data_IF_048983307697
#
_entry.id   IF_048983307697
#
_cell.length_a   1.000
_cell.length_b   1.000
_cell.length_c   1.000
_cell.angle_alpha   90.00
_cell.angle_beta   90.00
_cell.angle_gamma   90.00
#
_symmetry.space_group_name_H-M   'P 1'
#
loop_
_entity.id
_entity.type
_entity.pdbx_description
1 polymer ?
#
# COMPACT_ATOMS: atom_id res chain seq x y z
N UNK A 1 -36.62 18.71 12.23
CA UNK A 1 -35.35 18.23 12.13
C UNK A 1 -34.61 18.96 11.81
N UNK A 2 -33.06 19.48 12.65
CA UNK A 2 -31.84 20.51 12.57
C UNK A 2 -31.42 19.85 10.90
N UNK A 3 -31.43 20.77 9.92
CA UNK A 3 -30.46 20.43 8.94
C UNK A 3 -29.44 20.97 8.80
N UNK A 4 -28.19 20.07 8.35
CA UNK A 4 -27.00 20.71 8.17
C UNK A 4 -26.79 20.86 6.84
N UNK A 5 -26.43 22.57 6.14
CA UNK A 5 -26.29 22.54 4.76
C UNK A 5 -24.62 21.98 4.33
N UNK A 6 -24.81 21.91 2.72
CA UNK A 6 -23.98 21.61 2.36
C UNK A 6 -22.38 22.44 2.42
N UNK A 7 -22.62 23.48 2.75
CA UNK A 7 -21.89 24.96 3.24
C UNK A 7 -21.13 24.63 4.21
N UNK A 8 -22.18 24.47 5.78
CA UNK A 8 -21.88 24.00 6.80
C UNK A 8 -21.00 22.97 6.89
N UNK A 9 -21.52 21.79 6.33
CA UNK A 9 -20.42 20.61 6.32
C UNK A 9 -19.16 20.82 5.94
N UNK A 10 -19.10 21.81 4.76
CA UNK A 10 -17.65 22.11 4.25
C UNK A 10 -16.90 22.76 5.19
N UNK A 11 -17.45 24.03 5.81
CA UNK A 11 -17.05 24.80 6.82
C UNK A 11 -16.29 23.44 8.08
N UNK A 12 -17.11 22.83 8.33
CA UNK A 12 -17.23 21.92 9.70
C UNK A 12 -15.83 20.92 9.09
N UNK A 13 -15.90 20.58 8.10
CA UNK A 13 -14.60 19.89 7.11
C UNK A 13 -13.37 20.19 7.28
N UNK A 14 -13.30 21.62 7.79
CA UNK A 14 -12.04 22.52 6.94
C UNK A 14 -11.65 22.70 8.42
N UNK A 15 -12.12 22.24 9.86
CA UNK A 15 -11.66 22.49 11.07
C UNK A 15 -10.91 21.33 11.27
N UNK A 16 -9.51 20.76 11.12
CA UNK A 16 -8.83 20.17 11.99
C UNK A 16 -9.08 20.14 13.23
N UNK A 17 -8.37 19.37 13.92
CA UNK A 17 -8.23 18.75 15.19
C UNK A 17 -7.35 19.85 16.12
N UNK A 18 -6.34 19.98 15.53
CA UNK A 18 -5.40 21.06 16.18
C UNK A 18 -5.53 22.76 16.12
N UNK A 19 -6.53 22.80 14.78
CA UNK A 19 -6.60 24.28 14.84
C UNK A 19 -8.19 24.47 15.65
N UNK A 20 -9.21 23.28 16.08
CA UNK A 20 -10.24 23.18 16.92
C UNK A 20 -9.71 23.63 18.52
N UNK A 21 -8.99 22.76 18.75
CA UNK A 21 -8.53 22.73 19.97
C UNK A 21 -7.66 24.07 20.55
N UNK A 22 -6.53 24.49 19.94
CA UNK A 22 -5.90 25.71 19.76
C UNK A 22 -7.03 26.82 19.65
N UNK A 23 -8.11 27.19 18.92
CA UNK A 23 -8.82 28.44 18.70
C UNK A 23 -9.70 28.51 20.27
N UNK A 24 -10.03 26.91 20.75
CA UNK A 24 -11.46 27.02 21.30
C UNK A 24 -11.41 26.19 22.88
N UNK A 25 -10.56 25.51 22.79
CA UNK A 25 -9.80 24.93 23.71
C UNK A 25 -8.23 24.37 24.16
N UNK A 26 -7.70 25.26 24.15
CA UNK A 26 -6.30 25.51 24.54
C UNK A 26 -5.64 24.75 25.43
N UNK A 27 -6.57 25.03 27.02
CA UNK A 27 -6.35 24.21 28.13
C UNK A 27 -6.50 22.79 28.15
N UNK A 28 -7.01 22.25 26.86
CA UNK A 28 -6.81 20.62 26.76
C UNK A 28 -5.35 20.17 26.01
N UNK A 29 -4.91 20.86 25.29
CA UNK A 29 -3.32 21.12 25.31
C UNK A 29 -2.19 20.89 25.77
N UNK A 30 -1.74 19.79 25.81
CA UNK A 30 -0.18 19.90 25.88
C UNK A 30 0.70 19.69 24.53
N UNK A 31 1.75 20.63 24.40
CA UNK A 31 2.67 20.23 23.86
C UNK A 31 4.25 19.21 24.01
N UNK A 32 4.12 18.02 23.51
CA UNK A 32 5.43 17.28 23.66
C UNK A 32 6.24 17.95 22.88
N UNK A 33 6.23 17.98 21.67
CA UNK A 33 7.52 18.01 20.54
C UNK A 33 7.52 19.69 20.05
N UNK A 34 7.96 19.97 18.92
CA UNK A 34 8.23 20.80 17.88
C UNK A 34 6.43 20.75 16.74
N UNK A 35 6.18 19.79 16.43
CA UNK A 35 5.20 19.47 15.97
C UNK A 35 4.04 18.45 15.79
N UNK A 36 3.96 18.29 17.63
CA UNK A 36 3.25 17.00 18.21
C UNK A 36 2.86 17.52 19.10
N UNK A 37 1.49 17.55 19.58
CA UNK A 37 0.90 17.95 21.10
C UNK A 37 0.47 16.11 21.34
N UNK A 38 0.06 16.28 22.63
CA UNK A 38 -1.33 15.16 23.16
C UNK A 38 -2.09 16.30 24.10
N UNK A 39 -3.08 15.70 24.06
CA UNK A 39 -4.69 15.92 25.04
C UNK A 39 -4.28 15.74 26.66
N UNK A 40 -4.44 16.57 27.69
CA UNK A 40 -3.77 16.46 28.77
C UNK A 40 -4.83 15.51 29.09
N UNK A 41 -6.04 15.32 29.04
CA UNK A 41 -7.28 14.19 29.55
C UNK A 41 -6.79 12.96 28.82
N UNK A 42 -6.20 12.79 27.65
CA UNK A 42 -5.84 11.98 27.27
C UNK A 42 -4.37 11.71 26.58
N UNK A 43 -3.32 11.25 27.47
CA UNK A 43 -2.16 11.68 27.35
C UNK A 43 -1.15 10.45 26.06
N UNK A 44 -2.01 9.46 25.92
CA UNK A 44 -1.97 8.18 24.20
C UNK A 44 -2.42 9.24 23.36
N UNK A 45 -2.77 10.32 23.25
CA UNK A 45 -3.48 10.75 22.06
C UNK A 45 -2.76 11.83 21.78
N UNK A 46 -1.99 11.92 20.58
CA UNK A 46 -1.57 12.45 19.83
C UNK A 46 -1.61 13.14 18.74
N UNK A 47 -1.82 14.24 18.68
CA UNK A 47 -2.03 15.30 17.44
C UNK A 47 -0.02 15.82 16.55
N UNK A 48 -0.28 15.34 15.29
CA UNK A 48 0.59 15.54 14.66
C UNK A 48 0.27 15.60 13.28
N UNK A 49 0.89 16.41 12.05
CA UNK A 49 0.65 16.69 11.06
C UNK A 49 -0.81 16.68 10.12
N UNK A 50 -2.22 17.43 10.82
CA UNK A 50 -3.16 17.43 10.75
C UNK A 50 -3.70 15.86 11.02
N UNK A 51 -3.42 14.87 11.81
CA UNK A 51 -3.65 13.91 11.80
C UNK A 51 -3.52 13.90 13.77
N UNK A 52 -5.09 12.93 14.30
CA UNK A 52 -4.75 12.38 15.47
C UNK A 52 -4.92 11.14 15.74
N UNK A 53 -4.22 10.28 16.15
CA UNK A 53 -4.82 9.07 16.66
C UNK A 53 -4.42 9.14 18.58
N UNK A 54 -5.54 7.82 18.71
CA UNK A 54 -5.30 7.53 20.38
C UNK A 54 -4.57 5.87 20.20
N UNK A 55 -3.67 5.97 20.38
CA UNK A 55 -2.95 4.79 20.82
C UNK A 55 -3.40 3.60 21.58
N UNK A 56 -4.10 3.94 22.28
CA UNK A 56 -4.22 3.01 23.70
C UNK A 56 -5.67 2.27 23.40
N UNK A 57 -6.42 2.94 22.50
CA UNK A 57 -7.92 2.82 21.83
C UNK A 57 -7.94 2.30 20.50
N UNK A 58 -6.47 2.66 19.49
CA UNK A 58 -6.48 2.08 18.71
C UNK A 58 -7.12 3.09 17.33
N UNK A 59 -8.01 4.13 18.04
CA UNK A 59 -8.54 5.37 17.00
C UNK A 59 -7.79 6.83 16.62
N UNK A 60 -8.85 7.07 15.52
CA UNK A 60 -7.94 8.29 14.74
C UNK A 60 -8.80 9.13 14.01
N UNK A 61 -8.19 10.11 13.54
CA UNK A 61 -8.72 11.04 12.54
C UNK A 61 -8.40 12.15 12.18
N UNK A 62 -8.70 12.90 11.41
CA UNK A 62 -8.43 14.54 11.10
C UNK A 62 -8.74 15.77 11.27
N UNK A 63 -10.36 15.67 11.67
CA UNK A 63 -11.23 16.59 12.08
C UNK A 63 -11.62 16.77 13.16
N UNK A 64 -11.65 17.77 14.03
CA UNK A 64 -12.21 18.31 15.12
C UNK A 64 -14.00 17.19 15.33
N UNK A 65 -14.48 17.15 14.21
CA UNK A 65 -15.62 16.54 14.44
C UNK A 65 -15.83 15.00 14.37
N UNK A 66 -14.45 14.60 14.14
CA UNK A 66 -14.49 12.91 14.07
C UNK A 66 -13.61 12.97 15.64
N UNK A 67 -12.58 13.69 16.61
CA UNK A 67 -12.88 13.89 17.56
C UNK A 67 -13.87 13.73 18.29
N UNK A 68 -14.46 14.54 18.64
CA UNK A 68 -15.81 14.65 19.13
C UNK A 68 -16.95 13.71 19.30
N UNK A 69 -16.62 13.08 18.16
CA UNK A 69 -17.56 11.96 18.28
C UNK A 69 -17.44 10.63 18.58
N UNK A 70 -15.71 10.43 18.40
CA UNK A 70 -14.98 9.03 18.69
C UNK A 70 -14.62 9.36 20.16
N UNK A 71 -14.63 10.65 20.31
CA UNK A 71 -13.21 11.23 21.96
C UNK A 71 -14.56 11.07 23.00
N UNK A 72 -15.00 12.30 22.68
CA UNK A 72 -16.02 13.32 23.47
C UNK A 72 -16.82 12.34 23.28
N UNK A 73 -17.58 11.69 22.67
CA UNK A 73 -18.89 10.82 22.76
C UNK A 73 -20.22 11.83 22.34
N UNK A 74 -20.25 12.81 21.53
CA UNK A 74 -20.88 13.56 20.71
C UNK A 74 -21.78 12.76 20.20
N UNK A 75 -23.02 13.12 19.96
CA UNK A 75 -23.18 12.38 18.26
C UNK A 75 -23.12 13.64 17.63
N UNK A 76 -23.35 13.65 15.88
CA UNK A 76 -23.17 13.68 15.01
C UNK A 76 -23.74 15.19 14.93
N UNK A 77 -25.06 15.46 15.51
CA UNK A 77 -25.90 17.03 14.95
C UNK A 77 -24.86 17.91 15.90
N UNK A 78 -24.99 17.17 17.43
CA UNK A 78 -24.77 18.20 18.57
C UNK A 78 -22.99 18.39 18.36
N UNK A 79 -22.19 17.52 17.68
CA UNK A 79 -20.85 18.28 17.05
C UNK A 79 -20.98 18.77 16.36
N UNK A 80 -21.66 18.60 15.49
CA UNK A 80 -21.92 19.78 14.79
C UNK A 80 -22.05 21.58 14.61
N UNK A 81 -22.86 21.27 15.29
CA UNK A 81 -23.48 22.75 15.85
C UNK A 81 -22.73 23.10 16.69
N UNK A 82 -21.75 22.54 17.70
CA UNK A 82 -20.64 22.83 18.54
C UNK A 82 -19.72 23.39 17.80
N UNK A 83 -18.83 23.31 16.78
CA UNK A 83 -17.84 23.33 16.18
C UNK A 83 -18.80 24.65 15.27
N UNK A 84 -19.78 24.70 14.36
CA UNK A 84 -19.92 25.95 13.88
C UNK A 84 -20.48 27.18 15.00
N UNK A 85 -21.09 26.61 16.43
CA UNK A 85 -21.22 27.81 16.85
C UNK A 85 -19.38 28.45 17.40
N UNK A 86 -18.73 27.49 17.58
CA UNK A 86 -17.31 28.07 17.63
C UNK A 86 -17.01 28.81 16.61
N UNK A 87 -16.89 28.52 15.42
CA UNK A 87 -16.65 29.36 14.75
C UNK A 87 -17.85 30.70 13.83
N UNK A 88 -18.77 30.63 14.56
CA UNK A 88 -19.56 31.88 14.45
C UNK A 88 -19.02 33.21 15.31
N UNK A 89 -18.61 32.66 16.84
CA UNK A 89 -18.56 33.22 17.77
C UNK A 89 -17.30 33.83 17.82
N UNK A 90 -16.40 33.25 17.02
CA UNK A 90 -14.81 33.42 16.81
C UNK A 90 -14.17 32.65 15.20
N UNK A 91 -13.98 33.27 14.55
CA UNK A 91 -13.10 32.85 13.30
C UNK A 91 -12.39 31.97 13.43
N UNK A 92 -11.48 31.19 12.82
CA UNK A 92 -10.55 29.63 13.46
C UNK A 92 -9.16 30.59 12.92
N UNK A 93 -8.29 31.05 13.68
CA UNK A 93 -6.86 30.86 12.98
C UNK A 93 -6.37 29.74 12.95
N UNK A 94 -6.75 28.90 11.01
CA UNK A 94 -6.16 27.92 10.81
C UNK A 94 -4.51 27.73 10.78
N UNK A 95 -3.98 26.32 11.68
CA UNK A 95 -2.66 26.61 11.54
C UNK A 95 -1.74 25.92 10.51
N UNK A 96 -1.31 26.51 9.40
CA UNK A 96 -0.62 25.59 8.97
C UNK A 96 -0.31 24.77 9.30
N UNK A 97 -0.14 23.11 8.78
CA UNK A 97 0.67 22.03 7.87
C UNK A 97 1.46 22.19 7.61
N UNK A 98 2.78 22.74 7.63
CA UNK A 98 3.89 22.42 7.07
C UNK A 98 3.68 20.90 6.78
N UNK A 99 3.16 20.72 5.62
CA UNK A 99 3.76 19.57 4.95
C UNK A 99 4.84 19.50 4.64
N UNK A 100 6.06 19.38 5.32
CA UNK A 100 7.20 18.99 5.09
C UNK A 100 7.37 18.12 4.37
N UNK A 101 6.87 17.72 2.78
CA UNK A 101 7.52 17.34 1.75
C UNK A 101 8.96 17.13 1.81
N UNK A 102 9.37 16.44 3.40
CA UNK A 102 10.78 15.43 3.16
C UNK A 102 10.48 14.99 2.23
N UNK A 103 11.61 15.11 1.08
CA UNK A 103 11.94 14.49 0.14
C UNK A 103 11.81 12.43 0.68
N UNK A 104 10.90 11.90 0.30
CA UNK A 104 10.78 9.59 0.98
C UNK A 104 12.23 9.78 0.40
N UNK A 105 13.23 9.62 1.07
CA UNK A 105 14.57 8.80 0.80
C UNK A 105 14.21 7.91 0.74
N UNK A 106 14.17 7.17 -0.08
CA UNK A 106 14.40 5.07 -0.21
C UNK A 106 15.31 4.70 0.65
N UNK A 107 15.27 4.01 1.93
CA UNK A 107 16.02 3.87 2.57
C UNK A 107 16.59 2.39 1.95
N UNK A 108 16.95 1.18 0.94
CA UNK A 108 16.99 -0.12 0.68
C UNK A 108 17.64 -1.00 1.89
N UNK A 109 17.41 -1.79 1.80
CA UNK A 109 18.20 -3.45 2.76
C UNK A 109 19.85 -3.07 2.15
N UNK A 110 20.71 -3.24 2.62
CA UNK A 110 22.29 -3.80 2.50
C UNK A 110 21.94 -4.85 2.09
N UNK A 111 22.71 -4.79 0.70
CA UNK A 111 22.94 -5.98 -0.53
C UNK A 111 23.40 -7.23 0.37
N UNK A 112 23.67 -8.33 0.19
CA UNK A 112 24.38 -9.58 0.89
C UNK A 112 25.44 -9.22 -0.59
N UNK A 113 26.59 -10.52 0.29
CA UNK A 113 27.53 -10.67 -0.91
C UNK A 113 27.26 -11.64 -2.34
N UNK A 114 26.38 -12.21 -2.24
CA UNK A 114 25.93 -12.72 -2.91
C UNK A 114 24.25 -13.16 -2.48
N UNK A 115 23.56 -13.57 -3.88
CA UNK A 115 22.54 -13.65 -3.85
C UNK A 115 21.28 -15.01 -3.59
N UNK A 116 22.04 -15.85 -3.49
CA UNK A 116 22.12 -16.93 -3.63
C UNK A 116 20.55 -17.93 -2.84
N UNK A 117 20.37 -16.93 -1.25
CA UNK A 117 19.00 -17.43 -0.67
C UNK A 117 18.44 -16.66 -1.71
N UNK A 118 18.12 -15.95 -1.81
CA UNK A 118 17.05 -15.23 -2.42
C UNK A 118 16.65 -16.31 -4.15
N UNK A 119 17.60 -16.45 -4.71
CA UNK A 119 17.41 -16.96 -5.90
C UNK A 119 16.78 -18.51 -5.27
N UNK A 120 17.09 -19.30 -4.09
CA UNK A 120 16.83 -20.35 -3.77
C UNK A 120 15.21 -20.69 -2.94
N UNK A 121 15.16 -19.02 -2.60
CA UNK A 121 13.71 -18.99 -2.02
C UNK A 121 12.72 -18.58 -3.10
N UNK A 122 13.40 -17.96 -3.88
CA UNK A 122 12.25 -17.95 -5.79
C UNK A 122 12.15 -19.17 -6.21
N UNK A 123 13.36 -20.23 -6.56
CA UNK A 123 13.33 -21.36 -7.32
C UNK A 123 12.28 -22.05 -6.22
N UNK A 124 12.53 -22.22 -4.91
CA UNK A 124 11.27 -22.86 -4.02
C UNK A 124 10.44 -22.77 -4.12
N UNK A 125 9.37 -21.91 -4.68
CA UNK A 125 8.64 -20.83 -5.31
C UNK A 125 8.02 -21.33 -6.21
N UNK A 126 9.06 -22.12 -7.08
CA UNK A 126 8.45 -22.60 -8.39
C UNK A 126 8.74 -21.62 -9.78
N UNK A 127 9.54 -20.33 -9.27
CA UNK A 127 9.99 -19.10 -10.35
C UNK A 127 11.03 -19.51 -10.79
N UNK A 128 10.83 -19.74 -12.40
CA UNK A 128 12.07 -20.07 -12.97
C UNK A 128 13.37 -19.30 -12.90
N UNK A 129 14.35 -19.98 -12.74
CA UNK A 129 15.53 -19.82 -12.37
C UNK A 129 16.09 -18.54 -12.99
N UNK A 130 16.17 -18.73 -14.74
CA UNK A 130 16.90 -17.68 -15.91
C UNK A 130 16.22 -16.29 -15.18
N UNK A 131 14.44 -16.49 -15.20
CA UNK A 131 13.86 -15.05 -14.91
C UNK A 131 14.40 -14.37 -13.69
N UNK A 132 14.74 -15.20 -12.62
CA UNK A 132 15.70 -14.63 -11.69
C UNK A 132 16.62 -13.79 -11.41
N UNK A 133 17.32 -14.48 -12.21
CA UNK A 133 18.83 -14.41 -12.41
C UNK A 133 18.48 -12.95 -13.37
N UNK A 134 17.78 -12.86 -14.78
CA UNK A 134 17.97 -12.05 -15.61
C UNK A 134 17.61 -10.66 -14.36
N UNK A 135 16.63 -10.91 -13.41
CA UNK A 135 15.99 -9.75 -12.05
C UNK A 135 16.97 -9.62 -11.86
N UNK A 136 18.42 -10.51 -11.13
CA UNK A 136 19.08 -9.81 -10.70
C UNK A 136 20.19 -8.97 -11.47
N UNK A 137 20.38 -9.71 -12.26
CA UNK A 137 21.40 -8.61 -13.17
C UNK A 137 20.54 -7.53 -13.95
N UNK A 138 19.81 -7.00 -14.25
CA UNK A 138 18.68 -5.77 -14.17
C UNK A 138 18.60 -4.90 -12.79
N UNK A 139 18.94 -5.61 -11.80
CA UNK A 139 19.14 -4.98 -10.27
C UNK A 139 17.69 -4.85 -9.70
N UNK A 140 16.45 -5.33 -10.60
CA UNK A 140 15.33 -5.58 -10.23
C UNK A 140 15.09 -6.54 -8.68
N UNK A 141 15.97 -7.48 -8.39
CA UNK A 141 15.85 -8.49 -7.06
C UNK A 141 17.50 -8.28 -6.96
N UNK A 142 17.55 -8.29 -4.97
CA UNK A 142 18.52 -8.54 -5.00
C UNK A 142 17.91 -9.18 -3.53
N UNK A 143 19.11 -10.24 -2.90
CA UNK A 143 19.54 -10.60 -1.77
C UNK A 143 19.39 -9.23 -0.28
N UNK A 144 18.26 -8.80 -0.11
CA UNK A 144 19.30 -7.76 1.37
C UNK A 144 19.43 -8.31 2.67
N UNK A 145 19.70 -7.83 3.46
CA UNK A 145 20.22 -8.13 4.88
C UNK A 145 20.09 -6.70 5.82
N UNK A 146 18.67 -7.10 6.55
CA UNK A 146 18.26 -6.19 7.28
C UNK A 146 18.81 -6.44 8.84
N UNK A 147 19.10 -5.70 9.63
CA UNK A 147 19.83 -6.23 11.11
C UNK A 147 18.72 -5.68 12.48
N UNK A 148 17.78 -6.33 13.36
CA UNK A 148 17.16 -6.21 14.02
C UNK A 148 17.56 -5.23 15.11
N UNK A 149 16.84 -4.25 15.44
CA UNK A 149 17.58 -2.90 16.50
C UNK A 149 17.69 -3.46 17.50
N UNK A 150 16.90 -4.62 18.27
CA UNK A 150 16.89 -5.22 19.49
C UNK A 150 17.72 -6.53 19.59
N UNK A 151 17.66 -7.27 18.67
CA UNK A 151 18.49 -8.60 19.03
C UNK A 151 19.77 -8.70 18.10
N UNK A 152 19.96 -7.27 17.82
CA UNK A 152 21.17 -7.38 16.68
C UNK A 152 21.65 -8.00 15.22
N UNK A 153 20.11 -9.38 15.84
CA UNK A 153 20.08 -10.60 14.30
C UNK A 153 20.27 -10.06 13.32
N UNK A 154 20.65 -10.73 12.04
CA UNK A 154 20.56 -10.78 10.86
C UNK A 154 19.39 -11.22 9.86
N UNK A 155 18.71 -10.69 9.08
CA UNK A 155 17.59 -11.20 8.27
C UNK A 155 17.94 -10.81 7.12
N UNK A 156 17.41 -12.45 6.30
CA UNK A 156 17.67 -12.21 5.03
C UNK A 156 16.20 -12.11 4.77
N UNK A 157 16.41 -11.16 3.54
CA UNK A 157 14.98 -10.91 2.57
C UNK A 157 15.01 -10.60 1.05
N UNK A 158 14.08 -11.09 0.34
CA UNK A 158 14.14 -10.87 -1.47
C UNK A 158 13.10 -9.67 -1.19
N UNK A 159 14.52 -8.74 -1.88
CA UNK A 159 14.04 -7.16 -1.94
C UNK A 159 14.07 -7.29 -3.67
N UNK A 160 12.52 -6.64 -3.58
CA UNK A 160 11.86 -6.24 -5.22
C UNK A 160 12.24 -4.52 -5.67
N UNK A 161 12.71 -4.51 -6.19
CA UNK A 161 13.11 -2.94 -6.66
C UNK A 161 12.34 -1.99 -7.89
N UNK A 162 11.31 -1.32 -7.34
CA UNK A 162 10.58 -0.60 -8.28
C UNK A 162 11.47 0.89 -8.66
N UNK A 163 11.15 0.90 -9.99
CA UNK A 163 12.58 2.11 -10.90
C UNK A 163 11.03 3.51 -10.86
N UNK A 164 11.73 4.26 -10.95
CA UNK A 164 10.99 5.53 -11.55
C UNK A 164 12.24 6.75 -12.33
N UNK A 165 11.91 7.43 -12.98
CA UNK A 165 13.15 8.25 -13.80
C UNK A 165 14.77 7.39 -13.82
N UNK A 166 14.62 6.42 -13.95
CA UNK A 166 15.73 5.80 -13.70
C UNK A 166 16.40 5.83 -12.60
N UNK A 167 15.55 6.00 -11.21
CA UNK A 167 15.85 5.62 -10.00
C UNK A 167 14.96 4.65 -9.16
N UNK A 168 15.89 4.37 -8.52
CA UNK A 168 15.01 3.03 -7.13
C UNK A 168 14.16 4.29 -6.39
N UNK A 169 12.76 3.67 -6.55
CA UNK A 169 11.51 4.88 -5.94
C UNK A 169 11.10 4.01 -4.67
N UNK A 170 10.75 2.42 -5.11
CA UNK A 170 9.99 1.66 -4.52
C UNK A 170 11.19 0.19 -4.06
N UNK A 171 10.49 -0.25 -2.90
CA UNK A 171 10.98 -1.84 -2.74
C UNK A 171 10.33 -2.08 -1.39
N UNK A 172 9.60 -3.46 -2.45
CA UNK A 172 8.79 -4.94 -1.01
C UNK A 172 9.81 -5.84 -0.57
N UNK A 173 9.53 -5.95 0.37
CA UNK A 173 10.75 -7.21 1.44
C UNK A 173 9.50 -7.98 1.34
N UNK A 174 10.51 -9.37 1.16
CA UNK A 174 9.98 -10.50 1.58
C UNK A 174 10.91 -11.57 2.37
N UNK A 175 10.46 -11.64 3.75
CA UNK A 175 11.64 -12.58 4.81
C UNK A 175 11.92 -14.20 3.91
N UNK A 176 13.18 -14.58 3.84
CA UNK A 176 13.62 -15.46 3.54
C UNK A 176 12.90 -17.07 3.90
N UNK A 177 13.49 -16.47 5.69
CA UNK A 177 13.34 -17.28 6.75
C UNK A 177 11.96 -16.91 7.84
N UNK A 178 11.12 -15.91 7.51
CA UNK A 178 9.98 -15.63 8.10
C UNK A 178 9.04 -15.40 7.22
N UNK A 179 7.99 -14.99 7.96
CA UNK A 179 6.53 -14.48 7.32
C UNK A 179 6.64 -12.27 7.54
N UNK A 180 7.86 -11.79 7.42
CA UNK A 180 7.17 -11.20 7.06
C UNK A 180 7.69 -10.26 5.74
N UNK A 181 6.87 -9.51 5.89
CA UNK A 181 6.36 -8.90 4.24
C UNK A 181 5.73 -6.96 4.63
N UNK A 182 6.91 -6.47 3.89
CA UNK A 182 6.76 -4.92 4.25
C UNK A 182 7.21 -4.32 3.07
N UNK A 183 7.58 -3.16 2.96
CA UNK A 183 8.48 -1.99 1.93
C UNK A 183 9.27 -1.76 2.86
N UNK A 184 10.40 -1.12 1.73
CA UNK A 184 11.51 0.07 2.55
C UNK A 184 11.21 1.38 3.21
N UNK A 185 11.25 1.90 4.15
CA UNK A 185 11.10 2.71 4.52
C UNK A 185 11.43 3.85 3.63
N UNK A 186 10.33 4.90 3.16
CA UNK A 186 10.63 6.08 1.70
C UNK A 186 9.80 5.39 1.16
N UNK A 187 9.59 4.25 0.46
CA UNK A 187 8.84 3.62 -0.83
C UNK A 187 7.69 4.18 -1.38
N UNK A 188 7.86 4.88 -2.34
CA UNK A 188 6.98 5.53 -3.46
C UNK A 188 6.01 4.55 -3.86
N UNK A 189 4.67 3.59 -3.71
CA UNK A 189 4.10 2.76 -4.42
C UNK A 189 3.23 3.30 -5.60
N UNK A 190 4.01 4.92 -6.06
CA UNK A 190 3.76 4.84 -7.60
C UNK A 190 4.66 4.10 -8.42
N UNK A 191 5.74 3.54 -8.21
CA UNK A 191 6.58 3.00 -9.12
C UNK A 191 7.19 1.37 -8.09
N UNK A 192 5.83 0.33 -8.55
CA UNK A 192 6.04 -0.53 -8.23
C UNK A 192 6.78 -1.93 -8.74
N UNK A 193 7.07 -3.07 -8.15
CA UNK A 193 7.86 -3.48 -9.15
C UNK A 193 7.32 -3.83 -10.49
N UNK A 194 7.84 -3.52 -11.66
CA UNK A 194 7.66 -4.22 -13.06
C UNK A 194 8.74 -4.90 -14.03
N UNK A 195 8.38 -6.12 -14.25
CA UNK A 195 8.64 -6.54 -15.75
C UNK A 195 8.84 -5.78 -16.42
N UNK A 196 9.17 -4.71 -17.11
CA UNK A 196 9.39 -4.34 -18.58
C UNK A 196 9.49 -4.99 -19.65
N UNK A 197 8.45 -4.61 -20.35
CA UNK A 197 8.73 -5.59 -22.01
C UNK A 197 9.71 -4.95 -22.36
N UNK A 198 10.59 -5.73 -23.61
CA UNK A 198 11.59 -5.44 -24.14
C UNK A 198 11.45 -4.78 -25.81
N UNK A 199 10.19 -4.64 -26.23
CA UNK A 199 9.41 -4.55 -27.43
C UNK A 199 8.06 -3.13 -26.55
N UNK A 200 8.12 -3.18 -28.01
CA UNK A 200 6.50 -2.27 -28.05
C UNK A 200 5.61 -2.67 -27.92
N UNK A 201 5.21 -2.77 -26.41
CA UNK A 201 3.47 -3.69 -26.20
C UNK A 201 2.27 -2.62 -26.10
N UNK A 202 1.87 -2.74 -26.23
CA UNK A 202 0.47 -2.59 -25.85
C UNK A 202 -0.55 -3.28 -25.23
N UNK A 203 -0.04 -3.81 -23.99
CA UNK A 203 -0.79 -4.40 -23.00
C UNK A 203 0.58 -4.63 -21.82
N UNK A 204 -0.60 -4.83 -20.39
CA UNK A 204 0.23 -4.77 -19.33
C UNK A 204 -0.43 -5.70 -18.59
N UNK A 205 0.13 -6.83 -17.79
CA UNK A 205 -0.37 -7.99 -16.99
C UNK A 205 -0.28 -7.48 -15.33
N UNK A 206 -1.41 -7.03 -14.81
CA UNK A 206 -1.13 -6.37 -13.32
C UNK A 206 -1.09 -7.60 -12.48
N UNK A 207 -0.47 -8.03 -11.27
CA UNK A 207 -0.29 -8.41 -10.35
C UNK A 207 -0.31 -8.04 -8.52
N UNK A 208 -1.06 -8.74 -7.74
CA UNK A 208 -0.70 -8.39 -6.52
C UNK A 208 0.55 -7.88 -6.20
N UNK A 209 1.39 -8.70 -5.63
CA UNK A 209 2.78 -8.74 -5.61
C UNK A 209 3.92 -9.36 -6.63
N UNK A 210 4.74 -8.74 -6.33
CA UNK A 210 6.27 -8.98 -7.29
C UNK A 210 6.18 -10.71 -7.25
N UNK A 211 5.75 -11.57 -6.48
CA UNK A 211 6.31 -12.95 -6.82
C UNK A 211 5.26 -13.75 -7.45
N UNK A 212 3.90 -12.75 -7.43
CA UNK A 212 2.81 -13.57 -8.71
C UNK A 212 3.04 -12.81 -9.89
N UNK A 213 3.97 -11.46 -10.34
CA UNK A 213 4.29 -11.02 -11.53
C UNK A 213 5.29 -12.14 -11.73
N UNK A 214 6.40 -12.41 -11.26
CA UNK A 214 7.25 -13.27 -11.63
C UNK A 214 6.85 -14.79 -11.93
N UNK A 215 5.82 -15.36 -11.01
CA UNK A 215 5.35 -16.48 -11.09
C UNK A 215 4.23 -16.45 -12.69
N UNK A 216 3.91 -15.51 -13.15
CA UNK A 216 2.94 -14.98 -14.08
C UNK A 216 4.43 -15.44 -15.23
N UNK A 217 5.58 -14.70 -15.23
CA UNK A 217 6.11 -15.18 -15.96
C UNK A 217 6.69 -15.75 -16.59
N UNK A 218 7.20 -16.67 -15.42
CA UNK A 218 7.19 -18.30 -15.52
C UNK A 218 6.06 -19.34 -16.08
N UNK A 219 4.70 -19.05 -15.52
CA UNK A 219 4.07 -19.94 -16.54
C UNK A 219 3.51 -19.16 -17.64
N UNK A 220 3.91 -17.90 -18.37
CA UNK A 220 4.17 -17.51 -19.65
C UNK A 220 5.33 -18.15 -20.36
N UNK A 221 6.58 -18.25 -20.07
CA UNK A 221 7.49 -19.38 -20.81
C UNK A 221 7.55 -20.88 -20.67
N UNK A 222 7.04 -21.05 -19.55
CA UNK A 222 6.31 -23.26 -19.47
C UNK A 222 5.11 -23.08 -20.27
N UNK A 223 4.71 -22.11 -20.81
CA UNK A 223 3.57 -22.48 -21.82
C UNK A 223 4.25 -21.91 -23.56
N UNK A 224 5.75 -21.59 -23.90
CA UNK A 224 6.33 -20.82 -24.64
C UNK A 224 5.91 -19.87 -25.59
N UNK A 225 5.26 -19.19 -24.09
CA UNK A 225 4.92 -17.32 -24.74
C UNK A 225 5.74 -16.70 -23.91
N UNK A 226 6.61 -15.06 -24.83
CA UNK A 226 7.72 -14.77 -24.92
C UNK A 226 7.00 -13.64 -23.67
N UNK A 227 7.63 -13.84 -22.69
CA UNK A 227 6.77 -12.84 -21.49
C UNK A 227 7.66 -11.29 -21.34
N UNK A 228 8.75 -11.54 -22.62
CA UNK A 228 9.41 -10.18 -22.49
C UNK A 228 8.67 -9.45 -23.68
N UNK A 229 7.82 -9.74 -24.07
CA UNK A 229 7.26 -9.18 -25.36
C UNK A 229 6.01 -8.01 -24.49
N UNK A 230 5.59 -8.32 -23.24
CA UNK A 230 4.60 -7.78 -22.52
C UNK A 230 4.91 -6.81 -21.11
N UNK A 231 4.76 -6.06 -20.64
CA UNK A 231 4.43 -5.37 -19.46
C UNK A 231 4.15 -6.30 -18.19
N UNK A 232 4.96 -6.66 -16.94
CA UNK A 232 4.30 -7.59 -15.88
C UNK A 232 3.97 -6.57 -15.11
N UNK A 233 3.38 -5.74 -14.18
CA UNK A 233 3.53 -5.14 -13.11
C UNK A 233 2.35 -5.38 -12.04
N UNK A 234 3.27 -5.40 -10.73
CA UNK A 234 2.77 -5.49 -9.74
C UNK A 234 2.55 -4.58 -9.00
N UNK A 235 0.88 -4.38 -8.15
CA UNK A 235 0.54 -3.16 -7.79
C UNK A 235 1.21 -3.31 -6.33
N UNK A 236 2.08 -3.48 -5.78
CA UNK A 236 2.52 -3.25 -4.39
C UNK A 236 1.42 -3.66 -3.22
N UNK A 237 0.53 -5.06 -3.68
CA UNK A 237 -0.70 -5.14 -2.40
C UNK A 237 -1.81 -4.33 -3.13
N UNK A 238 -3.22 -4.87 -2.62
CA UNK A 238 -4.26 -3.79 -2.97
C UNK A 238 -4.77 -3.68 -1.93
N UNK A 239 -5.43 -2.71 -1.46
CA UNK A 239 -6.40 -2.53 0.01
C UNK A 239 -8.00 -2.29 -0.30
N UNK A 240 -8.48 -3.12 1.03
CA UNK A 240 -9.88 -2.90 0.48
C UNK A 240 -10.09 -2.00 1.44
N UNK A 241 -11.50 -1.41 0.72
CA UNK A 241 -12.08 -0.03 1.24
C UNK A 241 -12.80 -0.46 2.37
N UNK A 242 -12.66 0.33 3.34
CA UNK A 242 -13.50 0.46 4.90
C UNK A 242 -15.19 0.16 4.68
N UNK A 243 -15.28 0.55 3.99
CA UNK A 243 -17.06 0.37 3.06
C UNK A 243 -16.99 -0.14 1.83
N UNK A 244 -17.49 -1.59 2.05
CA UNK A 244 -17.84 -2.14 0.41
C UNK A 244 -17.89 -0.95 -0.98
N UNK A 245 -17.42 0.08 -0.91
CA UNK A 245 -18.15 1.24 -1.88
C UNK A 245 -17.00 1.05 -2.65
N UNK A 246 -17.22 0.20 -3.79
CA UNK A 246 -16.29 0.35 -5.21
C UNK A 246 -16.56 1.76 -6.06
N UNK A 247 -17.63 2.48 -5.96
CA UNK A 247 -17.87 3.53 -6.70
C UNK A 247 -16.95 4.82 -6.11
N UNK A 248 -16.35 4.66 -5.05
CA UNK A 248 -15.63 5.42 -3.91
C UNK A 248 -14.02 5.24 -4.31
N UNK A 249 -13.89 3.88 -4.53
CA UNK A 249 -12.40 3.37 -4.95
C UNK A 249 -11.91 3.88 -5.83
N UNK A 250 -9.90 4.24 -5.91
CA UNK A 250 -9.21 4.38 -6.56
C UNK A 250 -8.70 3.17 -7.31
N UNK A 251 -8.27 3.67 -8.73
CA UNK A 251 -7.55 2.87 -9.13
C UNK A 251 -5.98 2.76 -8.31
N UNK A 252 -5.46 1.36 -8.09
CA UNK A 252 -4.18 1.72 -7.35
C UNK A 252 -3.45 2.62 -8.23
N UNK A 253 -2.45 2.95 -7.42
CA UNK A 253 -1.70 4.18 -7.40
C UNK A 253 -0.39 3.57 -8.57
N UNK A 254 -0.14 2.48 -8.30
CA UNK A 254 1.13 2.47 -9.25
C UNK A 254 0.61 1.66 -10.74
N UNK A 255 -0.68 1.28 -11.09
CA UNK A 255 -1.11 1.11 -12.36
C UNK A 255 -1.44 2.81 -13.37
N UNK A 256 -1.60 3.45 -12.25
CA UNK A 256 -2.12 5.20 -12.69
C UNK A 256 -1.08 5.66 -13.76
N UNK A 257 -0.03 5.85 -12.63
CA UNK A 257 1.50 5.83 -12.66
C UNK A 257 1.84 5.58 -14.03
N UNK A 258 1.57 3.78 -14.22
CA UNK A 258 2.15 3.66 -15.09
C UNK A 258 1.48 3.73 -16.45
N UNK A 259 0.49 3.82 -16.51
CA UNK A 259 -0.24 4.02 -17.79
C UNK A 259 -0.34 5.09 -18.47
N UNK A 260 -0.30 6.44 -17.50
CA UNK A 260 0.42 7.20 -17.80
C UNK A 260 2.06 7.92 -18.46
N UNK A 261 2.85 6.84 -18.00
CA UNK A 261 3.68 7.13 -18.57
C UNK A 261 3.93 5.74 -19.63
N UNK A 262 3.22 5.35 -20.27
CA UNK A 262 3.00 4.08 -21.21
C UNK A 262 1.37 4.40 -21.68
N UNK A 263 1.74 5.65 -22.76
CA UNK A 263 0.24 5.87 -23.30
C UNK A 263 0.21 4.67 -24.92
N UNK A 264 0.98 3.89 -25.55
CA UNK A 264 1.16 3.01 -26.51
C UNK A 264 -0.47 1.89 -25.56
N UNK A 265 -0.04 1.50 -24.25
CA UNK A 265 -0.80 0.38 -23.80
C UNK A 265 -2.26 0.98 -23.94
N UNK A 266 -3.18 0.08 -24.24
CA UNK A 266 -4.84 -0.37 -24.61
C UNK A 266 -5.34 -1.20 -24.24
N UNK A 267 -4.17 -2.04 -23.70
CA UNK A 267 -4.93 -3.60 -22.88
C UNK A 267 -4.34 -3.69 -21.32
N UNK A 268 -5.36 -3.73 -20.28
CA UNK A 268 -5.01 -4.27 -19.12
C UNK A 268 -5.40 -5.77 -18.28
N UNK A 269 -4.79 -6.50 -18.47
CA UNK A 269 -5.24 -8.15 -17.66
C UNK A 269 -4.78 -8.22 -16.71
N UNK A 270 -5.74 -8.34 -15.81
CA UNK A 270 -6.15 -8.38 -13.82
C UNK A 270 -5.77 -10.10 -13.65
N UNK A 271 -4.39 -10.09 -12.88
CA UNK A 271 -4.14 -11.66 -12.26
C UNK A 271 -4.58 -11.34 -10.98
N UNK A 272 -5.25 -10.65 -10.47
CA UNK A 272 -5.49 -10.08 -9.02
C UNK A 272 -5.88 -11.80 -8.36
N UNK A 273 -5.51 -12.09 -7.19
CA UNK A 273 -6.42 -12.65 -5.87
C UNK A 273 -7.66 -13.34 -5.86
N UNK A 274 -7.84 -14.55 -5.77
CA UNK A 274 -8.98 -14.94 -5.76
C UNK A 274 -10.07 -15.15 -4.52
N UNK A 275 -9.35 -13.84 -3.68
CA UNK A 275 -10.23 -12.99 -2.71
C UNK A 275 -10.64 -11.74 -2.59
N UNK A 276 -11.31 -11.95 -1.92
CA UNK A 276 -12.21 -10.50 -1.90
C UNK A 276 -11.65 -9.40 -1.91
N UNK A 277 -10.42 -9.08 -1.49
CA UNK A 277 -9.33 -8.10 -1.47
C UNK A 277 -9.45 -7.64 -3.28
N UNK A 278 -8.56 -9.00 -3.62
CA UNK A 278 -8.33 -8.98 -4.96
C UNK A 278 -9.42 -9.13 -5.86
N UNK A 279 -11.01 -9.39 -5.69
CA UNK A 279 -12.08 -9.34 -6.61
C UNK A 279 -12.76 -7.67 -6.53
N UNK A 280 -12.27 -7.13 -5.70
CA UNK A 280 -12.95 -5.71 -5.19
C UNK A 280 -12.39 -4.81 -5.92
N UNK A 281 -10.69 -5.06 -5.98
CA UNK A 281 -9.72 -4.65 -6.81
C UNK A 281 -9.86 -4.62 -8.32
N UNK A 282 -10.12 -5.90 -8.71
CA UNK A 282 -10.48 -5.79 -10.02
C UNK A 282 -11.52 -5.09 -10.62
N UNK A 283 -12.89 -5.32 -9.50
CA UNK A 283 -13.95 -5.07 -10.40
C UNK A 283 -13.76 -3.19 -10.06
N UNK A 284 -12.99 -2.50 -8.98
CA UNK A 284 -12.69 -1.29 -9.24
C UNK A 284 -11.68 -0.71 -10.23
N UNK A 285 -11.01 -1.04 -10.45
CA UNK A 285 -9.85 -0.97 -11.87
C UNK A 285 -10.83 -1.23 -12.75
N UNK A 286 -11.43 -2.40 -13.41
CA UNK A 286 -12.22 -2.36 -14.47
C UNK A 286 -13.09 -1.08 -14.45
N UNK A 287 -13.78 -0.68 -13.00
CA UNK A 287 -15.05 0.39 -13.66
C UNK A 287 -13.97 1.52 -14.08
N UNK A 288 -13.06 1.81 -13.51
CA UNK A 288 -12.24 3.21 -13.36
C UNK A 288 -12.00 3.29 -14.55
N UNK A 289 -11.34 2.43 -15.76
CA UNK A 289 -10.68 2.22 -16.69
C UNK A 289 -11.42 2.04 -18.15
N UNK A 290 -12.61 2.39 -17.88
CA UNK A 290 -13.73 2.02 -18.97
C UNK A 290 -13.34 2.44 -20.32
N UNK A 291 -11.73 3.19 -20.69
CA UNK A 291 -11.53 3.82 -21.68
C UNK A 291 -10.11 2.44 -22.09
N UNK A 292 -10.26 1.73 -21.42
CA UNK A 292 -9.32 1.03 -21.52
C UNK A 292 -9.73 -0.65 -21.90
N UNK A 293 -9.27 -1.58 -22.84
CA UNK A 293 -9.52 -2.78 -22.79
C UNK A 293 -9.02 -3.49 -21.50
N UNK A 294 -10.03 -3.72 -20.48
CA UNK A 294 -9.79 -4.61 -19.22
C UNK A 294 -10.17 -5.69 -19.50
N UNK A 295 -9.11 -6.61 -18.96
CA UNK A 295 -9.47 -8.28 -19.04
C UNK A 295 -9.40 -8.82 -17.75
N UNK A 296 -10.30 -9.14 -17.42
CA UNK A 296 -10.47 -10.25 -15.73
C UNK A 296 -9.78 -11.56 -16.19
N UNK A 297 -8.45 -12.32 -15.76
CA UNK A 297 -7.87 -13.23 -15.66
C UNK A 297 -7.11 -13.81 -14.24
N UNK A 298 -8.10 -14.21 -13.09
CA UNK A 298 -7.69 -14.30 -12.24
C UNK A 298 -7.01 -15.78 -12.18
N UNK A 299 -6.09 -16.49 -11.43
CA UNK A 299 -5.39 -17.38 -10.94
C UNK A 299 -6.91 -18.71 -11.10
N UNK A 300 -6.70 -19.83 -11.95
CA UNK A 300 -7.35 -20.69 -12.10
C UNK A 300 -7.26 -21.77 -11.42
N UNK A 301 -6.59 -21.56 -10.27
CA UNK A 301 -6.06 -22.87 -9.08
C UNK A 301 -5.63 -21.89 -7.96
N UNK A 302 -5.92 -22.30 -6.55
CA UNK A 302 -5.59 -21.55 -5.59
C UNK A 302 -6.07 -20.48 -5.65
N UNK A 303 -5.07 -19.74 -4.50
CA UNK A 303 -5.92 -18.30 -3.81
C UNK A 303 -4.64 -17.08 -5.17
N UNK A 304 -3.86 -17.08 -5.28
CA UNK A 304 -2.85 -16.30 -6.16
C UNK A 304 -1.74 -17.21 -7.50
N UNK A 305 -1.55 -15.91 -8.08
CA UNK A 305 -0.40 -16.57 -9.41
C UNK A 305 0.45 -17.71 -8.81
N UNK A 306 0.85 -17.64 -7.70
CA UNK A 306 1.91 -18.31 -7.36
C UNK A 306 1.59 -19.63 -6.65
N UNK A 307 0.69 -19.85 -6.32
CA UNK A 307 -0.32 -20.94 -5.67
C UNK A 307 -0.66 -21.89 -6.84
N UNK A 308 -0.87 -21.11 -7.71
CA UNK A 308 -1.49 -21.63 -9.50
C UNK A 308 0.03 -22.06 -10.28
N UNK A 309 0.93 -21.42 -9.98
CA UNK A 309 2.66 -22.20 -10.47
C UNK A 309 2.84 -23.39 -9.69
N UNK A 310 2.58 -22.88 -8.34
CA UNK A 310 2.77 -24.03 -7.85
C UNK A 310 2.25 -25.55 -7.63
N UNK A 311 0.91 -25.64 -8.02
CA UNK A 311 0.01 -25.98 -8.35
C UNK A 311 0.43 -27.31 -9.87
N UNK A 312 0.75 -26.23 -10.94
CA UNK A 312 1.37 -26.81 -12.23
C UNK A 312 2.55 -27.57 -11.73
N UNK A 313 2.88 -26.89 -11.44
CA UNK A 313 4.46 -27.92 -10.76
C UNK A 313 4.29 -29.37 -10.23
N UNK A 314 3.61 -29.61 -9.93
CA UNK A 314 2.98 -30.83 -8.72
C UNK A 314 4.06 -30.09 -7.73
N UNK A 315 4.39 -29.01 -6.95
CA UNK A 315 5.14 -29.25 -6.30
C UNK A 315 4.79 -29.38 -4.55
N UNK A 316 5.82 -29.89 -3.85
CA UNK A 316 5.15 -29.94 -2.73
C UNK A 316 4.22 -29.29 -1.31
N UNK A 317 3.25 -29.19 -1.13
CA UNK A 317 2.65 -28.58 -0.22
C UNK A 317 3.34 -27.71 0.94
N UNK A 318 4.60 -27.78 1.31
CA UNK A 318 5.45 -27.86 2.19
C UNK A 318 5.29 -26.22 3.10
N UNK A 319 4.87 -25.07 1.49
CA UNK A 319 4.70 -24.15 2.04
C UNK A 319 3.03 -23.82 3.03
N UNK A 320 2.04 -24.67 2.49
CA UNK A 320 1.12 -24.63 3.06
C UNK A 320 1.11 -24.54 4.59
N UNK A 321 2.07 -25.35 5.23
CA UNK A 321 1.98 -25.36 6.77
C UNK A 321 2.19 -24.50 7.43
N UNK A 322 2.98 -23.30 7.43
CA UNK A 322 3.81 -21.98 7.90
C UNK A 322 2.50 -20.90 8.04
N UNK A 323 1.41 -20.78 6.78
CA UNK A 323 0.39 -19.71 6.77
C UNK A 323 -1.01 -20.06 7.80
N UNK A 324 -1.26 -21.61 8.27
CA UNK A 324 -2.21 -22.12 9.28
C UNK A 324 -1.68 -21.73 10.94
N UNK A 325 -0.83 -21.63 10.83
CA UNK A 325 -0.33 -21.94 12.37
C UNK A 325 -0.20 -20.48 13.21
N UNK A 326 -0.73 -19.06 12.07
CA UNK A 326 -1.04 -17.70 12.46
C UNK A 326 -2.70 -17.65 12.25
N UNK A 327 -3.34 -18.10 11.94
CA UNK A 327 -4.68 -18.03 12.58
C UNK A 327 -5.64 -18.62 13.49
N UNK A 328 -4.96 -19.15 14.25
CA UNK A 328 -5.14 -19.90 15.56
C UNK A 328 -4.56 -19.15 17.06
N UNK A 329 -4.06 -17.81 17.09
CA UNK A 329 -3.88 -17.06 18.65
C UNK A 329 -4.13 -16.13 18.15
#
# INVERSE_FOLDING_TARGET
>A
MKYISEEQKQQIKRVDLLTYLKNYQPERLKKISHDTHCIKDHPSLHISNGLWHWQSCGIGGRSALDFLIKVDGYNFLDAAELILESIQNKEPTYIPYSKKETERILQLPLSASDHQRAIDYLVNRGIDEEIIKECIDQHLIYEGVTKSPTTKRLFHNVVFVGYGNGKAQYASIRGIQSDYKGEAPGSNKSYSFLLPATTNANEVHVCEAAIDALSYATLMKESSKDYESVHILSLGGVQIPRKDNIETSKTPIALEVFLVSHPEVTTVVLHLDNDRAGRMATRTIMKNLDHYICIDEPPRYGKDVNDQLCMAKAMPSNYKKQTNLSRER
#
